data_IF_882264407391
#
_entry.id   IF_882264407391
#
_cell.length_a   1.000
_cell.length_b   1.000
_cell.length_c   1.000
_cell.angle_alpha   90.00
_cell.angle_beta   90.00
_cell.angle_gamma   90.00
#
_symmetry.space_group_name_H-M   'P 1'
#
loop_
_entity.id
_entity.type
_entity.pdbx_description
1 polymer ?
#
# COMPACT_ATOMS: atom_id res chain seq x y z
N UNK A 1 14.12 18.53 13.20
CA UNK A 1 15.68 17.80 14.52
C UNK A 1 14.78 18.72 15.64
N UNK A 2 13.84 19.41 16.17
CA UNK A 2 13.82 19.39 17.66
C UNK A 2 13.74 18.39 18.08
N UNK A 3 12.81 17.23 17.96
CA UNK A 3 12.64 15.99 18.44
C UNK A 3 13.81 15.00 18.71
N UNK A 4 14.73 14.98 18.01
CA UNK A 4 15.88 14.14 18.32
C UNK A 4 17.10 15.24 19.17
N UNK A 5 16.76 16.00 19.83
CA UNK A 5 17.84 17.00 20.26
C UNK A 5 17.19 17.09 21.98
N UNK A 6 17.92 17.17 22.81
CA UNK A 6 17.62 17.67 24.27
C UNK A 6 17.80 16.15 25.01
N UNK A 7 16.72 16.47 26.24
CA UNK A 7 17.49 15.35 27.16
C UNK A 7 16.55 14.13 26.94
N UNK A 8 15.74 14.33 26.03
CA UNK A 8 14.97 12.66 25.76
C UNK A 8 15.16 12.26 24.07
N UNK A 9 16.14 12.66 23.60
CA UNK A 9 16.21 13.05 22.31
C UNK A 9 16.79 11.37 21.94
N UNK A 10 17.78 10.36 22.79
CA UNK A 10 17.79 9.11 22.39
C UNK A 10 16.47 8.05 22.60
N UNK A 11 15.61 8.54 23.22
CA UNK A 11 14.38 7.51 23.41
C UNK A 11 13.46 8.32 22.12
N UNK A 12 13.31 9.60 21.96
CA UNK A 12 12.77 10.07 20.72
C UNK A 12 13.56 8.95 19.41
N UNK A 13 14.04 9.10 19.36
CA UNK A 13 14.88 8.14 18.53
C UNK A 13 14.72 6.69 18.14
N UNK A 14 15.26 6.11 19.26
CA UNK A 14 14.70 4.75 19.27
C UNK A 14 13.12 4.66 19.04
N UNK A 15 12.47 5.56 19.70
CA UNK A 15 10.47 5.43 19.44
C UNK A 15 10.29 5.85 17.86
N UNK A 16 11.23 6.59 17.36
CA UNK A 16 10.94 6.72 16.06
C UNK A 16 11.22 5.95 15.26
N UNK A 17 12.38 5.25 15.35
CA UNK A 17 12.81 3.83 14.52
C UNK A 17 11.05 3.02 13.88
N UNK A 18 10.44 2.99 14.99
CA UNK A 18 9.64 1.73 14.98
C UNK A 18 7.87 2.57 14.88
N UNK A 19 7.91 4.04 14.50
CA UNK A 19 6.98 4.82 14.25
C UNK A 19 6.02 5.56 15.14
N UNK A 20 7.24 5.94 16.48
CA UNK A 20 5.95 6.16 17.52
C UNK A 20 6.74 8.12 17.81
N UNK A 21 5.99 8.38 18.49
CA UNK A 21 6.30 10.06 19.33
C UNK A 21 6.92 10.90 17.73
N UNK A 22 6.72 11.17 17.26
CA UNK A 22 6.71 11.61 15.57
C UNK A 22 5.45 12.17 15.03
N UNK A 23 5.03 13.40 14.78
CA UNK A 23 3.70 13.70 13.68
C UNK A 23 4.41 13.94 12.40
N UNK A 24 3.56 13.45 11.02
CA UNK A 24 3.70 13.94 9.64
C UNK A 24 2.45 13.86 9.28
N UNK A 25 2.20 15.22 8.40
CA UNK A 25 1.06 15.05 7.34
C UNK A 25 1.19 13.47 6.99
N UNK A 26 -0.06 13.33 6.08
CA UNK A 26 -0.16 11.89 5.21
C UNK A 26 0.41 12.35 4.01
N UNK A 27 0.88 13.48 3.31
CA UNK A 27 1.66 13.68 2.45
C UNK A 27 3.32 13.65 2.41
N UNK A 28 3.78 14.19 3.38
CA UNK A 28 5.19 13.96 3.91
C UNK A 28 5.34 12.79 4.40
N UNK A 29 4.23 11.96 5.13
CA UNK A 29 4.83 10.38 5.09
C UNK A 29 4.90 9.52 4.10
N UNK A 30 3.67 9.96 2.81
CA UNK A 30 3.83 9.52 1.40
C UNK A 30 5.07 9.70 0.62
N UNK A 31 5.21 11.09 0.87
CA UNK A 31 6.72 11.27 0.23
C UNK A 31 7.86 10.85 0.86
N UNK A 32 8.01 10.39 1.72
CA UNK A 32 8.79 9.82 2.72
C UNK A 32 9.29 8.14 1.80
N UNK A 33 7.83 7.60 2.06
CA UNK A 33 7.62 6.38 1.95
C UNK A 33 8.21 6.09 0.06
N UNK A 34 7.99 7.23 -0.74
CA UNK A 34 8.42 7.01 -2.41
C UNK A 34 9.72 7.12 -2.23
N UNK A 35 10.04 8.39 -1.47
CA UNK A 35 11.76 7.92 -1.40
C UNK A 35 12.40 6.61 -0.90
N UNK A 36 11.93 6.12 -0.05
CA UNK A 36 12.56 4.44 0.49
C UNK A 36 12.27 3.73 -0.58
N UNK A 37 11.38 3.85 -1.57
CA UNK A 37 11.39 2.39 -2.50
C UNK A 37 11.54 2.64 -4.22
N UNK A 38 11.96 4.23 -4.23
CA UNK A 38 12.03 4.36 -6.00
C UNK A 38 13.43 4.64 -5.84
N UNK A 39 14.47 4.06 -5.32
CA UNK A 39 16.39 4.04 -5.33
C UNK A 39 16.67 5.40 -4.52
N UNK A 40 15.52 5.74 -3.71
CA UNK A 40 16.05 6.90 -2.34
C UNK A 40 16.23 8.21 -2.76
N UNK A 41 15.57 8.83 -4.04
CA UNK A 41 15.25 9.89 -4.35
C UNK A 41 14.00 10.53 -3.92
N UNK A 42 14.32 11.44 -3.21
CA UNK A 42 13.58 12.41 -2.43
C UNK A 42 12.71 13.30 -3.43
N UNK A 43 11.59 13.44 -3.97
CA UNK A 43 11.11 14.04 -5.13
C UNK A 43 9.55 15.17 -4.30
N UNK A 44 9.63 16.19 -4.93
CA UNK A 44 8.91 17.21 -4.57
C UNK A 44 7.32 16.80 -5.25
N UNK A 45 6.43 16.63 -4.37
CA UNK A 45 5.46 16.29 -4.33
C UNK A 45 4.56 17.22 -5.22
N UNK A 46 3.18 17.23 -6.22
CA UNK A 46 2.76 17.95 -6.69
C UNK A 46 1.38 17.30 -7.29
N UNK A 47 0.25 17.79 -7.34
CA UNK A 47 -0.88 17.56 -7.94
C UNK A 47 -1.52 17.76 -9.56
N UNK A 48 -0.89 19.50 -9.55
CA UNK A 48 -1.20 19.70 -11.26
C UNK A 48 0.03 19.10 -11.89
N UNK A 49 -0.78 18.57 -13.14
CA UNK A 49 0.41 17.98 -14.01
C UNK A 49 0.35 19.20 -15.06
N UNK A 50 -0.40 19.68 -15.50
CA UNK A 50 -0.33 20.57 -16.63
C UNK A 50 -1.68 21.35 -16.32
N UNK A 51 -1.34 22.96 -17.24
CA UNK A 51 -2.62 23.79 -17.54
C UNK A 51 -2.59 23.74 -18.93
N UNK A 52 -4.00 23.82 -19.34
CA UNK A 52 -4.11 24.17 -20.93
C UNK A 52 -4.93 25.43 -21.06
N UNK A 53 -4.97 25.80 -22.22
CA UNK A 53 -5.77 26.78 -22.94
C UNK A 53 -7.61 26.20 -23.32
N UNK A 54 -8.40 27.35 -23.15
CA UNK A 54 -9.07 27.09 -23.89
C UNK A 54 -9.52 26.14 -25.36
N UNK A 55 -8.62 25.95 -25.64
CA UNK A 55 -8.15 25.34 -27.10
C UNK A 55 -7.53 23.96 -26.84
N UNK A 56 -7.15 24.04 -25.62
CA UNK A 56 -7.10 22.23 -25.36
C UNK A 56 -5.11 22.13 -25.38
N UNK A 57 -4.77 23.58 -25.42
CA UNK A 57 -3.12 23.09 -26.02
C UNK A 57 -2.51 23.42 -24.22
N UNK A 58 -1.56 22.66 -24.42
CA UNK A 58 -0.87 22.41 -22.79
C UNK A 58 0.44 23.75 -22.80
N UNK A 59 -0.08 24.72 -22.02
CA UNK A 59 0.42 25.98 -21.71
C UNK A 59 1.55 26.08 -20.97
N UNK A 60 1.13 25.19 -19.97
CA UNK A 60 2.56 24.84 -18.78
C UNK A 60 2.45 23.40 -18.47
N UNK A 61 3.40 22.84 -18.50
CA UNK A 61 3.47 21.43 -17.62
C UNK A 61 4.13 20.96 -16.72
N UNK A 62 4.12 20.64 -15.23
CA UNK A 62 4.66 20.57 -13.76
C UNK A 62 5.84 19.11 -14.63
N UNK A 63 7.27 19.49 -14.57
CA UNK A 63 8.22 18.40 -14.69
C UNK A 63 8.74 17.84 -12.81
N UNK A 64 8.79 16.34 -12.88
CA UNK A 64 9.07 16.18 -11.58
C UNK A 64 10.20 16.58 -11.69
N UNK A 65 10.52 16.85 -9.79
CA UNK A 65 11.72 17.72 -9.43
C UNK A 65 12.05 16.79 -8.40
N UNK A 66 13.52 16.59 -8.53
CA UNK A 66 14.38 15.76 -7.20
C UNK A 66 14.70 16.52 -6.63
N UNK A 67 14.97 16.64 -5.02
CA UNK A 67 15.42 17.71 -4.21
C UNK A 67 16.79 16.95 -4.30
N UNK A 68 17.01 15.27 -3.68
CA UNK A 68 17.97 15.16 -3.37
C UNK A 68 18.34 13.55 -3.12
N UNK A 69 19.09 12.95 -3.52
CA UNK A 69 19.10 11.19 -2.51
C UNK A 69 19.04 11.39 -0.76
N UNK A 70 18.35 10.45 -0.43
CA UNK A 70 18.49 10.27 0.71
C UNK A 70 18.71 9.02 1.43
N UNK A 71 18.89 7.83 0.44
CA UNK A 71 19.13 6.64 0.68
C UNK A 71 19.78 6.23 -0.89
N UNK A 72 20.93 5.37 -0.70
CA UNK A 72 21.14 4.23 -1.92
C UNK A 72 20.57 3.51 -2.47
N UNK A 73 20.62 3.16 -3.75
CA UNK A 73 19.75 2.34 -4.23
C UNK A 73 19.54 0.76 -3.79
N UNK A 74 20.82 0.54 -3.67
CA UNK A 74 20.68 -0.69 -2.56
C UNK A 74 19.95 -1.41 -1.35
N UNK A 75 19.92 0.22 -0.71
CA UNK A 75 19.19 0.38 0.45
C UNK A 75 17.95 0.49 0.31
N UNK A 76 17.07 1.14 -1.21
CA UNK A 76 15.75 1.30 -1.35
C UNK A 76 15.41 -0.07 -1.46
N UNK A 77 16.11 -1.08 -2.16
CA UNK A 77 15.75 -2.50 -3.09
C UNK A 77 15.99 -3.41 -1.67
N UNK A 78 16.76 -2.98 -0.37
CA UNK A 78 16.76 -3.79 1.04
C UNK A 78 15.19 -3.87 1.54
N UNK A 79 14.78 -2.70 1.48
CA UNK A 79 13.89 -1.65 2.25
C UNK A 79 12.25 -2.34 1.35
N UNK A 80 12.66 -2.45 0.11
CA UNK A 80 11.42 -3.11 -0.44
C UNK A 80 11.15 -4.44 -0.36
N UNK A 81 12.38 -5.31 -0.19
CA UNK A 81 12.31 -6.50 -0.01
C UNK A 81 11.71 -7.16 1.57
N UNK A 82 11.95 -6.12 2.59
CA UNK A 82 11.84 -6.20 3.86
C UNK A 82 10.01 -5.76 4.14
N UNK A 83 9.37 -4.66 2.91
CA UNK A 83 8.08 -4.53 3.13
C UNK A 83 7.51 -5.65 2.31
N UNK A 84 7.88 -6.21 1.28
CA UNK A 84 7.40 -7.56 0.46
C UNK A 84 6.91 -9.18 1.83
N UNK A 85 7.87 -9.04 2.38
CA UNK A 85 8.07 -9.84 3.97
C UNK A 85 7.12 -9.54 4.85
N UNK A 86 6.76 -8.43 4.27
CA UNK A 86 5.23 -8.19 6.16
C UNK A 86 3.71 -8.48 5.20
N UNK A 87 3.85 -8.26 3.98
CA UNK A 87 2.96 -9.01 3.07
C UNK A 87 2.74 -10.27 2.97
N UNK A 88 3.68 -10.67 2.79
CA UNK A 88 4.12 -12.24 2.35
C UNK A 88 3.74 -13.25 3.23
N UNK A 89 4.25 -12.60 5.04
CA UNK A 89 4.10 -14.30 5.77
C UNK A 89 3.78 -12.85 7.39
N UNK A 90 3.77 -11.24 6.77
CA UNK A 90 4.28 -10.81 8.23
C UNK A 90 2.31 -10.05 8.55
N UNK A 91 2.44 -8.81 9.32
CA UNK A 91 1.45 -8.02 9.76
C UNK A 91 0.51 -7.66 8.89
N UNK A 92 1.11 -7.87 7.78
CA UNK A 92 0.87 -6.91 6.39
C UNK A 92 -0.18 -8.02 5.35
N UNK A 93 -0.32 -9.65 5.70
CA UNK A 93 -0.63 -10.75 5.00
C UNK A 93 -2.36 -10.22 4.80
N UNK A 94 -2.98 -9.50 4.85
CA UNK A 94 -4.07 -9.51 4.29
C UNK A 94 -4.08 -8.17 2.85
N UNK A 95 -3.20 -7.67 2.98
CA UNK A 95 -3.26 -7.28 1.69
C UNK A 95 -2.57 -7.81 0.30
N UNK A 96 -2.34 -9.38 0.72
CA UNK A 96 -1.98 -10.23 -0.31
C UNK A 96 -2.72 -10.39 -1.40
N UNK A 97 -2.39 -10.09 -2.51
CA UNK A 97 -3.24 -10.48 -4.02
C UNK A 97 -2.43 -11.24 -5.22
N UNK A 98 -2.91 -12.48 -5.38
CA UNK A 98 -2.29 -13.19 -6.32
C UNK A 98 -1.83 -13.28 -7.59
N UNK A 99 -0.62 -13.06 -7.77
CA UNK A 99 -0.31 -12.82 -8.93
C UNK A 99 0.74 -10.93 -9.12
N UNK A 100 0.52 -10.63 -7.80
CA UNK A 100 1.12 -8.89 -7.65
C UNK A 100 1.90 -9.08 -6.72
N UNK A 101 2.95 -8.98 -6.50
CA UNK A 101 3.98 -8.27 -5.55
C UNK A 101 4.17 -7.14 -4.45
N UNK A 102 3.40 -7.17 -3.69
CA UNK A 102 2.53 -5.97 -2.69
C UNK A 102 3.84 -6.11 -1.43
N UNK A 103 4.13 -5.40 -1.60
CA UNK A 103 4.87 -4.43 0.20
C UNK A 103 4.45 -4.05 0.77
N UNK A 104 4.53 -3.67 2.29
CA UNK A 104 3.54 -2.74 2.70
C UNK A 104 4.35 -2.11 3.99
N UNK A 105 3.40 -1.73 4.81
CA UNK A 105 3.55 -1.40 6.63
C UNK A 105 2.44 -1.60 7.04
N UNK A 106 1.84 -1.78 8.39
CA UNK A 106 0.79 -1.04 8.89
C UNK A 106 1.16 0.03 10.27
N UNK A 107 0.24 0.12 10.35
CA UNK A 107 0.12 1.44 11.75
C UNK A 107 -0.73 1.27 12.36
N UNK A 108 -1.08 1.44 13.38
CA UNK A 108 -1.84 1.70 14.68
C UNK A 108 -1.01 2.25 16.10
N UNK A 109 -1.88 3.56 15.89
CA UNK A 109 -1.22 4.66 16.38
C UNK A 109 -2.68 5.33 17.17
N UNK A 110 -2.34 5.35 18.55
CA UNK A 110 -3.70 5.88 20.01
C UNK A 110 -3.12 7.63 19.68
N UNK A 111 -4.31 8.04 19.62
CA UNK A 111 -5.10 9.59 19.92
C UNK A 111 -4.46 10.00 21.11
N UNK A 112 -3.12 10.20 21.60
CA UNK A 112 -2.92 10.77 23.23
C UNK A 112 -3.22 11.70 23.17
N UNK A 113 -3.24 13.00 22.68
CA UNK A 113 -3.94 14.18 23.01
C UNK A 113 -5.37 14.70 22.75
N UNK A 114 -6.17 13.71 22.35
CA UNK A 114 -7.07 13.86 22.90
C UNK A 114 -7.98 13.18 23.61
N UNK A 115 -7.22 12.50 24.47
CA UNK A 115 -7.71 11.23 25.58
C UNK A 115 -8.94 10.52 25.71
N UNK A 116 -9.38 10.02 24.05
CA UNK A 116 -10.75 9.53 24.01
C UNK A 116 -10.42 8.16 24.09
N UNK A 117 -8.60 7.67 23.68
CA UNK A 117 -8.67 6.10 23.37
C UNK A 117 -8.92 5.90 22.00
N UNK A 118 -9.25 6.79 21.49
CA UNK A 118 -9.19 6.86 19.74
C UNK A 118 -8.10 6.10 18.94
N UNK A 119 -8.12 5.32 18.10
CA UNK A 119 -6.81 4.79 17.04
C UNK A 119 -6.77 5.58 15.45
N UNK A 120 -5.83 5.80 15.46
CA UNK A 120 -5.55 5.61 13.62
C UNK A 120 -4.81 4.39 13.32
N UNK A 121 -5.59 3.89 12.59
CA UNK A 121 -5.16 2.40 11.87
C UNK A 121 -4.81 2.77 10.17
N UNK A 122 -3.50 2.57 9.82
CA UNK A 122 -3.12 2.54 8.40
C UNK A 122 -2.49 1.08 8.32
N UNK A 123 -2.48 1.16 6.68
CA UNK A 123 -1.86 0.39 5.68
C UNK A 123 -0.90 1.53 4.73
N UNK A 124 0.21 1.81 4.88
CA UNK A 124 1.10 2.01 3.64
C UNK A 124 1.43 0.87 2.82
N UNK A 125 0.96 0.63 1.51
CA UNK A 125 0.98 -0.04 0.73
C UNK A 125 2.25 0.25 -0.82
N UNK A 126 2.85 -0.39 -1.39
CA UNK A 126 3.83 -0.44 -2.43
C UNK A 126 3.55 -1.51 -2.91
N UNK A 127 3.62 -1.19 -4.51
CA UNK A 127 3.49 -2.43 -5.66
C UNK A 127 3.94 -1.73 -7.07
N UNK A 128 4.48 -2.92 -7.88
CA UNK A 128 4.89 -3.66 -7.30
C UNK A 128 6.27 -4.01 -6.63
N UNK A 129 6.55 -5.10 -5.85
CA UNK A 129 7.40 -4.41 -4.56
C UNK A 129 9.34 -4.20 -5.34
N UNK A 130 9.06 -5.12 -6.22
CA UNK A 130 10.45 -4.96 -6.97
C UNK A 130 10.76 -4.12 -8.18
N UNK A 131 9.58 -3.19 -8.83
CA UNK A 131 9.33 -2.43 -9.65
C UNK A 131 8.25 -0.82 -9.18
N UNK A 132 8.41 -0.42 -8.11
CA UNK A 132 7.22 0.25 -7.39
C UNK A 132 6.88 1.12 -8.81
N UNK A 133 5.46 1.09 -9.10
CA UNK A 133 4.54 2.04 -9.99
C UNK A 133 3.46 2.79 -9.21
N UNK A 134 3.34 1.72 -7.74
CA UNK A 134 2.02 3.11 -6.78
C UNK A 134 2.99 2.56 -5.56
N UNK A 135 2.27 3.93 -4.12
CA UNK A 135 2.86 3.74 -3.06
C UNK A 135 1.19 4.76 -2.89
N UNK A 136 0.59 3.80 -1.91
CA UNK A 136 -0.84 4.27 -1.33
C UNK A 136 -0.88 4.48 0.15
N UNK A 137 -1.20 5.05 1.18
CA UNK A 137 -1.65 5.50 2.11
C UNK A 137 -3.15 4.95 3.00
N UNK A 138 -3.49 3.86 2.99
CA UNK A 138 -5.04 3.61 3.63
C UNK A 138 -4.70 3.96 5.41
N UNK A 139 -5.66 4.84 5.58
CA UNK A 139 -5.96 5.39 6.93
C UNK A 139 -7.34 5.46 7.45
N UNK A 140 -7.67 4.56 8.48
CA UNK A 140 -9.23 4.98 8.97
C UNK A 140 -8.68 5.96 10.42
N UNK A 141 -9.53 6.97 10.61
CA UNK A 141 -9.08 7.62 11.93
C UNK A 141 -10.50 7.25 12.50
N UNK A 142 -10.22 7.04 13.85
CA UNK A 142 -11.24 6.90 15.11
C UNK A 142 -12.52 5.46 14.77
N UNK A 143 -11.92 4.48 13.97
CA UNK A 143 -12.68 3.68 13.81
C UNK A 143 -13.72 3.09 15.28
N UNK A 144 -14.76 3.38 14.88
CA UNK A 144 -15.88 3.03 16.28
C UNK A 144 -16.03 1.58 16.52
N UNK A 145 -15.80 1.03 17.50
CA UNK A 145 -15.78 -0.16 18.61
C UNK A 145 -17.10 -0.39 18.69
N UNK A 146 -17.44 -1.90 18.53
CA UNK A 146 -18.95 -2.24 18.86
C UNK A 146 -19.71 -1.87 20.05
N UNK A 147 -18.75 -1.28 21.12
CA UNK A 147 -18.55 -1.30 22.40
C UNK A 147 -17.71 -0.64 22.81
N UNK A 148 -17.85 0.39 23.89
CA UNK A 148 -16.78 1.20 24.55
C UNK A 148 -15.60 0.24 25.13
N UNK A 149 -14.25 0.33 24.84
CA UNK A 149 -13.20 -0.16 25.42
C UNK A 149 -12.96 -1.68 24.75
N UNK A 150 -13.86 -2.42 23.53
CA UNK A 150 -13.52 -3.03 22.56
C UNK A 150 -12.80 -3.03 21.56
N UNK A 151 -11.79 -4.05 21.35
CA UNK A 151 -11.05 -4.06 20.05
C UNK A 151 -11.43 -4.10 18.55
N UNK A 152 -12.91 -4.54 18.93
CA UNK A 152 -13.32 -5.04 17.37
C UNK A 152 -14.86 -4.15 17.14
N UNK A 153 -15.10 -3.84 15.71
CA UNK A 153 -15.82 -3.10 14.93
C UNK A 153 -17.03 -3.52 15.39
N UNK A 154 -18.47 -2.95 14.99
CA UNK A 154 -19.66 -4.00 14.94
C UNK A 154 -19.96 -4.83 14.08
N UNK A 155 -18.49 -4.47 12.92
CA UNK A 155 -18.79 -5.75 11.47
C UNK A 155 -17.78 -6.87 12.43
N UNK A 156 -17.16 -6.66 13.30
CA UNK A 156 -16.85 -7.69 13.59
C UNK A 156 -14.78 -7.93 13.11
N UNK A 157 -14.36 -6.38 12.66
CA UNK A 157 -13.04 -6.37 12.14
C UNK A 157 -12.33 -5.92 13.42
N UNK A 158 -11.19 -6.53 13.90
CA UNK A 158 -10.14 -6.23 14.77
C UNK A 158 -9.50 -4.66 14.37
N UNK A 159 -9.71 -3.94 15.27
CA UNK A 159 -9.38 -2.56 14.96
C UNK A 159 -7.42 -2.77 14.56
N UNK A 160 -7.23 -2.77 13.62
CA UNK A 160 -5.89 -2.78 13.73
C UNK A 160 -5.33 -2.26 12.36
N UNK A 161 -4.34 -2.01 11.79
CA UNK A 161 -3.68 -1.59 10.34
C UNK A 161 -3.98 -2.80 9.44
N UNK A 162 -3.78 -3.85 10.32
CA UNK A 162 -3.32 -5.21 9.31
C UNK A 162 -4.91 -5.74 8.63
N UNK A 163 -6.07 -5.87 9.86
CA UNK A 163 -7.49 -6.10 9.70
C UNK A 163 -7.81 -5.50 9.28
N UNK A 164 -7.85 -3.82 9.00
CA UNK A 164 -8.80 -2.97 8.48
C UNK A 164 -8.12 -2.54 7.22
N UNK A 165 -6.40 -1.78 7.79
CA UNK A 165 -5.76 -1.09 6.58
C UNK A 165 -5.39 -2.14 5.50
N UNK A 166 -4.71 -3.23 5.60
CA UNK A 166 -4.19 -4.28 4.88
C UNK A 166 -5.36 -4.55 4.18
N UNK A 167 -6.54 -4.87 4.80
CA UNK A 167 -7.33 -6.30 3.95
C UNK A 167 -8.02 -4.97 2.98
N UNK A 168 -8.42 -3.79 3.72
CA UNK A 168 -8.95 -2.61 2.46
C UNK A 168 -7.75 -2.23 1.09
N UNK A 169 -6.82 -2.63 1.92
CA UNK A 169 -5.58 -2.04 0.69
C UNK A 169 -5.46 -2.99 -0.60
N UNK A 170 -4.95 -4.51 -0.02
CA UNK A 170 -4.58 -5.08 -0.93
C UNK A 170 -6.06 -5.38 -2.64
N UNK A 171 -6.65 -5.10 -2.09
CA UNK A 171 -8.41 -5.12 -3.71
C UNK A 171 -7.96 -3.88 -4.45
N UNK A 172 -8.11 -2.25 -3.26
CA UNK A 172 -7.62 -1.11 -3.91
C UNK A 172 -5.91 -1.47 -4.77
N UNK A 173 -5.04 -1.75 -4.44
CA UNK A 173 -3.84 -2.07 -5.13
C UNK A 173 -3.94 -2.38 -6.30
N UNK A 174 -4.47 -4.48 -6.13
CA UNK A 174 -4.82 -4.62 -7.53
C UNK A 174 -5.81 -4.00 -8.82
N UNK A 175 -6.73 -3.55 -8.15
CA UNK A 175 -7.71 -2.68 -9.43
C UNK A 175 -6.71 -1.06 -10.00
N UNK A 176 -5.85 -0.83 -8.60
CA UNK A 176 -4.86 0.52 -9.05
C UNK A 176 -3.81 -0.22 -10.60
N UNK A 177 -2.91 -1.54 -10.35
CA UNK A 177 -2.50 -2.13 -10.83
C UNK A 177 -3.27 -2.88 -12.28
N UNK A 178 -4.89 -3.42 -12.30
CA UNK A 178 -5.06 -3.83 -13.67
C UNK A 178 -5.07 -2.48 -14.51
N UNK A 179 -5.63 -1.04 -13.90
CA UNK A 179 -5.51 -0.17 -14.29
C UNK A 179 -4.31 0.51 -14.86
N UNK A 180 -3.73 0.32 -14.65
CA UNK A 180 -2.31 1.08 -15.03
C UNK A 180 -1.65 -0.13 -15.92
N UNK A 181 -2.06 -1.21 -16.13
CA UNK A 181 -1.83 -2.32 -17.38
C UNK A 181 -0.32 -3.01 -16.54
N UNK A 182 -0.61 -3.17 -15.28
CA UNK A 182 0.92 -4.08 -15.16
C UNK A 182 0.35 -5.55 -15.10
N UNK A 183 1.20 -6.56 -15.47
CA UNK A 183 1.06 -7.98 -15.73
C UNK A 183 1.21 -9.08 -14.74
N UNK A 184 0.27 -9.68 -14.05
CA UNK A 184 0.06 -10.19 -12.77
C UNK A 184 1.43 -11.23 -13.41
N UNK A 185 2.17 -11.81 -12.13
CA UNK A 185 2.94 -12.91 -12.09
C UNK A 185 2.93 -13.81 -11.17
N UNK A 186 2.90 -14.91 -12.29
CA UNK A 186 2.31 -16.20 -10.68
C UNK A 186 4.11 -16.70 -10.56
N UNK A 187 3.87 -17.39 -9.56
CA UNK A 187 5.10 -18.05 -9.11
C UNK A 187 4.85 -19.66 -9.90
N UNK A 188 3.69 -19.87 -9.93
CA UNK A 188 3.57 -21.86 -10.71
C UNK A 188 2.48 -21.00 -11.90
N UNK A 189 2.50 -21.48 -12.72
CA UNK A 189 2.03 -21.82 -13.94
C UNK A 189 0.30 -22.40 -13.75
N UNK A 190 0.04 -22.85 -12.38
CA UNK A 190 -1.28 -23.28 -12.15
C UNK A 190 -1.88 -21.83 -11.69
N UNK A 191 -1.57 -21.02 -11.53
CA UNK A 191 -2.00 -19.60 -11.16
C UNK A 191 -2.13 -18.90 -12.09
N UNK A 192 -1.38 -19.30 -13.17
CA UNK A 192 -2.07 -17.83 -14.59
C UNK A 192 -3.65 -17.60 -14.80
N UNK A 193 -3.74 -16.48 -14.96
CA UNK A 193 -4.94 -16.68 -15.63
C UNK A 193 -5.64 -17.18 -16.40
N UNK A 194 -6.56 -17.63 -16.62
CA UNK A 194 -7.20 -18.87 -17.77
C UNK A 194 -8.38 -17.89 -18.48
N UNK A 195 -8.24 -18.09 -20.10
CA UNK A 195 -9.29 -17.62 -20.25
C UNK A 195 -10.93 -18.02 -19.94
N UNK A 196 -11.47 -18.12 -19.33
CA UNK A 196 -12.93 -18.83 -19.19
C UNK A 196 -13.46 -18.91 -20.63
N UNK A 197 -13.52 -20.14 -21.79
CA UNK A 197 -14.53 -20.27 -22.69
C UNK A 197 -15.45 -19.87 -22.72
N UNK A 198 -16.31 -19.42 -23.99
CA UNK A 198 -17.90 -19.12 -24.02
C UNK A 198 -18.03 -20.84 -23.99
N UNK A 199 -19.26 -20.97 -23.28
CA UNK A 199 -19.99 -22.42 -22.53
C UNK A 199 -21.31 -22.23 -23.27
N UNK A 200 -21.39 -21.19 -23.20
CA UNK A 200 -23.28 -20.60 -23.59
C UNK A 200 -23.83 -21.69 -24.70
N UNK A 201 -24.86 -22.29 -24.73
CA UNK A 201 -25.19 -22.95 -25.85
C UNK A 201 -24.61 -24.85 -25.91
N UNK A 202 -23.49 -24.70 -25.14
CA UNK A 202 -22.80 -25.78 -25.30
C UNK A 202 -24.31 -27.29 -24.27
N UNK A 203 -23.82 -28.30 -24.25
CA UNK A 203 -24.27 -29.42 -23.70
C UNK A 203 -23.53 -29.73 -21.97
N UNK A 204 -23.98 -30.29 -21.06
CA UNK A 204 -22.79 -29.93 -19.89
C UNK A 204 -21.94 -30.92 -20.36
N UNK A 205 -21.82 -32.24 -21.09
CA UNK A 205 -20.96 -32.69 -20.85
C UNK A 205 -19.62 -32.02 -21.78
N UNK A 206 -20.31 -31.31 -22.95
CA UNK A 206 -19.00 -30.81 -23.95
C UNK A 206 -18.49 -29.18 -23.22
N UNK A 207 -19.47 -28.38 -22.10
CA UNK A 207 -19.13 -27.68 -21.80
C UNK A 207 -17.94 -28.00 -20.34
N UNK A 208 -18.13 -28.80 -19.57
CA UNK A 208 -17.44 -29.42 -18.77
C UNK A 208 -15.77 -29.60 -19.13
N UNK A 209 -16.15 -30.77 -20.17
CA UNK A 209 -14.77 -30.91 -21.08
C UNK A 209 -13.67 -29.93 -21.65
N UNK A 210 -14.63 -28.64 -22.28
CA UNK A 210 -14.04 -27.91 -22.47
C UNK A 210 -13.06 -26.89 -20.93
N UNK A 211 -14.09 -26.69 -20.28
CA UNK A 211 -13.23 -26.14 -18.94
C UNK A 211 -12.24 -26.68 -18.98
N UNK A 212 -12.56 -28.04 -18.74
CA UNK A 212 -11.19 -29.03 -18.38
C UNK A 212 -9.91 -29.23 -19.15
N UNK A 213 -10.20 -28.82 -20.74
CA UNK A 213 -8.92 -28.57 -21.20
C UNK A 213 -8.18 -27.57 -20.91
N UNK A 214 -9.08 -26.22 -20.75
CA UNK A 214 -8.57 -24.97 -19.86
C UNK A 214 -7.97 -25.00 -18.46
N UNK A 215 -7.89 -25.92 -17.88
CA UNK A 215 -7.40 -26.38 -16.32
C UNK A 215 -8.58 -26.01 -15.23
N UNK A 216 -9.43 -25.77 -15.98
CA UNK A 216 -10.59 -25.12 -15.40
C UNK A 216 -11.72 -26.34 -14.61
N UNK A 217 -11.37 -26.70 -13.06
CA UNK A 217 -12.45 -28.06 -13.43
C UNK A 217 -13.20 -27.87 -11.13
#
# INVERSE_FOLDING_TARGET
QEYFTGPYGEVSLATASFGQTFRLTPIQLITAACAAVNGGHLMQPYVVQSFTDQDGNVVKQTQPTEIRQVISEETSAKVRQMLEGVVDGGTGKNAYMEGYRIGGKTGTSEKRDENTGDNIVSFLGVAPADDPQVVILLAFDSPTPVTPGSNYTSHGFYISGGNMGALSAGPLIADILDYLGVEKVYSDASYADVVVPQTVGLSQADAQSLLQSKGLG
#
